data_IF_885083415345
#
_entry.id   IF_885083415345
#
_cell.length_a   1.000
_cell.length_b   1.000
_cell.length_c   1.000
_cell.angle_alpha   90.00
_cell.angle_beta   90.00
_cell.angle_gamma   90.00
#
_symmetry.space_group_name_H-M   'P 1'
#
loop_
_entity.id
_entity.type
_entity.pdbx_description
1 polymer ?
#
# COMPACT_ATOMS: atom_id res chain seq x y z
N UNK A 1 -1.54 -13.67 -1.37
CA UNK A 1 -2.61 -14.25 -1.88
C UNK A 1 -2.92 -13.07 -3.08
N UNK A 2 -3.37 -13.52 -4.09
CA UNK A 2 -2.94 -12.46 -5.57
C UNK A 2 -4.58 -12.90 -5.65
N UNK A 3 -4.68 -11.55 -6.26
CA UNK A 3 -6.53 -11.06 -6.37
C UNK A 3 -6.26 -10.70 -7.50
N UNK A 4 -7.39 -11.08 -8.80
CA UNK A 4 -7.06 -10.07 -10.22
C UNK A 4 -8.45 -9.87 -10.48
N UNK A 5 -8.71 -9.36 -11.61
CA UNK A 5 -10.00 -9.15 -12.67
C UNK A 5 -10.34 -10.75 -13.10
N UNK A 6 -9.89 -11.53 -13.12
CA UNK A 6 -9.83 -13.12 -13.70
C UNK A 6 -9.39 -13.31 -15.04
N UNK A 7 -9.17 -12.28 -15.54
CA UNK A 7 -8.97 -12.26 -17.68
C UNK A 7 -7.58 -12.82 -17.66
N UNK A 8 -7.08 -13.16 -19.01
CA UNK A 8 -5.92 -13.15 -19.73
C UNK A 8 -5.14 -11.92 -19.42
N UNK A 9 -4.08 -12.35 -19.84
CA UNK A 9 -2.34 -11.67 -20.02
C UNK A 9 -1.54 -11.45 -18.35
N UNK A 10 -1.71 -10.80 -18.27
CA UNK A 10 -1.31 -10.27 -16.76
C UNK A 10 -1.76 -10.55 -15.50
N UNK A 11 -2.91 -10.52 -15.94
CA UNK A 11 -3.89 -11.33 -14.39
C UNK A 11 -3.79 -12.37 -14.60
N UNK A 12 -3.17 -13.40 -15.64
CA UNK A 12 -3.54 -14.93 -15.84
C UNK A 12 -2.01 -15.34 -14.75
N UNK A 13 -1.16 -13.91 -15.61
CA UNK A 13 0.50 -14.10 -14.95
C UNK A 13 0.05 -14.26 -13.47
N UNK A 14 -0.36 -13.19 -13.31
CA UNK A 14 -0.43 -13.45 -11.43
C UNK A 14 -1.03 -14.37 -10.93
N UNK A 15 -1.88 -15.01 -11.21
CA UNK A 15 -2.79 -16.34 -10.80
C UNK A 15 -1.84 -17.72 -10.90
N UNK A 16 -0.61 -17.00 -11.93
CA UNK A 16 0.41 -18.57 -12.35
C UNK A 16 1.11 -18.08 -11.36
N UNK A 17 1.43 -17.41 -10.67
CA UNK A 17 2.56 -16.97 -10.02
C UNK A 17 2.32 -17.47 -8.55
N UNK A 18 0.85 -17.27 -8.19
CA UNK A 18 0.48 -17.42 -6.74
C UNK A 18 0.20 -18.98 -7.09
N UNK A 19 -0.18 -19.60 -8.06
CA UNK A 19 -1.35 -20.83 -7.95
C UNK A 19 -2.45 -20.81 -7.74
N UNK A 20 -3.07 -21.70 -8.27
CA UNK A 20 -4.93 -21.44 -8.01
C UNK A 20 -5.50 -21.36 -6.31
N UNK A 21 -4.40 -21.87 -5.72
CA UNK A 21 -5.10 -21.90 -4.15
C UNK A 21 -5.07 -20.58 -3.69
N UNK A 22 -3.70 -20.28 -4.04
CA UNK A 22 -3.37 -18.69 -3.65
C UNK A 22 -4.24 -17.46 -4.44
N UNK A 23 -5.18 -17.70 -5.25
CA UNK A 23 -6.19 -16.79 -6.42
C UNK A 23 -7.46 -16.52 -6.28
N UNK A 24 -7.77 -15.65 -6.16
CA UNK A 24 -9.26 -15.01 -6.27
C UNK A 24 -9.52 -14.04 -7.54
N UNK A 25 -10.20 -14.31 -8.30
CA UNK A 25 -10.38 -13.75 -9.35
C UNK A 25 -12.10 -12.86 -9.41
N UNK A 26 -11.94 -11.44 -9.42
CA UNK A 26 -13.37 -11.26 -9.28
C UNK A 26 -13.81 -10.40 -11.10
N UNK A 27 -14.45 -11.19 -11.00
CA UNK A 27 -14.84 -10.88 -12.60
C UNK A 27 -15.46 -9.63 -12.87
N UNK A 28 -16.10 -9.07 -13.92
CA UNK A 28 -16.86 -8.58 -14.40
C UNK A 28 -17.99 -8.60 -15.10
N UNK A 29 -19.03 -8.97 -15.01
CA UNK A 29 -20.12 -9.27 -16.70
C UNK A 29 -20.08 -8.36 -17.13
N UNK A 30 -19.77 -8.39 -18.58
CA UNK A 30 -19.52 -8.02 -19.98
C UNK A 30 -20.47 -8.27 -20.81
N UNK A 31 -21.16 -7.57 -21.74
CA UNK A 31 -22.08 -7.63 -22.77
C UNK A 31 -21.39 -9.04 -23.32
N UNK A 32 -20.00 -8.83 -23.73
CA UNK A 32 -19.39 -9.55 -24.65
C UNK A 32 -18.65 -10.83 -23.95
N UNK A 33 -18.63 -12.13 -24.27
CA UNK A 33 -17.76 -13.14 -22.64
C UNK A 33 -16.16 -12.72 -22.79
N UNK A 34 -15.81 -12.29 -21.48
CA UNK A 34 -14.95 -12.50 -21.34
C UNK A 34 -14.45 -13.65 -20.51
N UNK A 35 -13.61 -14.98 -20.96
CA UNK A 35 -13.47 -15.81 -20.64
C UNK A 35 -12.58 -15.59 -19.51
N UNK A 36 -12.56 -16.55 -18.07
CA UNK A 36 -11.98 -16.45 -16.89
C UNK A 36 -10.22 -16.72 -17.06
N UNK A 37 -9.02 -16.92 -16.90
CA UNK A 37 -8.16 -17.88 -17.13
C UNK A 37 -7.89 -18.72 -16.62
N UNK A 38 -7.18 -19.71 -16.99
CA UNK A 38 -7.16 -21.65 -16.87
C UNK A 38 -6.83 -22.11 -15.48
N UNK A 39 -6.27 -20.92 -14.87
CA UNK A 39 -6.01 -20.59 -13.46
C UNK A 39 -7.23 -21.37 -12.50
N UNK A 40 -7.93 -20.13 -12.51
CA UNK A 40 -9.15 -19.28 -12.06
C UNK A 40 -10.60 -20.23 -12.27
N UNK A 41 -10.27 -20.78 -13.44
CA UNK A 41 -12.03 -20.95 -14.27
C UNK A 41 -12.05 -21.78 -13.55
N UNK A 42 -13.85 -22.04 -13.10
CA UNK A 42 -14.66 -23.27 -12.29
C UNK A 42 -14.00 -23.15 -11.15
N UNK A 43 -13.41 -22.32 -10.51
CA UNK A 43 -12.68 -22.34 -8.61
C UNK A 43 -14.12 -21.33 -7.72
N UNK A 44 -14.76 -21.86 -6.92
CA UNK A 44 -15.38 -20.83 -6.31
C UNK A 44 -14.75 -19.75 -5.80
N UNK A 45 -12.83 -19.52 -5.95
CA UNK A 45 -12.78 -17.75 -5.84
C UNK A 45 -12.89 -17.07 -7.05
N UNK A 46 -13.47 -17.32 -7.81
CA UNK A 46 -13.69 -16.77 -8.73
C UNK A 46 -15.41 -16.44 -8.89
N UNK A 47 -15.17 -15.16 -8.41
CA UNK A 47 -16.57 -14.47 -8.02
C UNK A 47 -16.98 -12.96 -9.12
N UNK A 48 -18.33 -13.35 -9.29
CA UNK A 48 -18.97 -12.65 -11.02
C UNK A 48 -19.55 -11.53 -9.89
N UNK A 49 -18.91 -10.42 -10.70
CA UNK A 49 -19.56 -8.59 -10.41
C UNK A 49 -20.64 -8.27 -11.56
N UNK A 50 -21.44 -7.69 -11.18
CA UNK A 50 -22.41 -7.26 -11.90
C UNK A 50 -22.61 -5.54 -12.22
N UNK A 51 -22.29 -4.87 -11.40
CA UNK A 51 -21.42 -3.40 -11.13
C UNK A 51 -19.51 -3.20 -11.00
N UNK A 52 -19.46 -2.36 -11.78
CA UNK A 52 -18.07 -1.89 -11.35
C UNK A 52 -17.19 -1.55 -9.98
N UNK A 53 -18.63 -1.15 -9.72
CA UNK A 53 -18.47 -0.17 -8.59
C UNK A 53 -17.87 -1.11 -7.35
N UNK A 54 -18.82 -1.87 -7.41
CA UNK A 54 -18.94 -3.00 -5.73
C UNK A 54 -17.64 -4.25 -6.43
N UNK A 55 -17.33 -4.56 -7.92
CA UNK A 55 -15.70 -5.23 -7.87
C UNK A 55 -14.71 -4.27 -7.44
N UNK A 56 -14.61 -2.98 -7.95
CA UNK A 56 -13.60 -2.06 -7.20
C UNK A 56 -13.47 -2.26 -5.69
N UNK A 57 -14.55 -1.57 -5.02
CA UNK A 57 -14.69 -1.71 -3.57
C UNK A 57 -14.27 -2.81 -2.88
N UNK A 58 -13.85 -4.23 -3.35
CA UNK A 58 -13.39 -5.71 -2.88
C UNK A 58 -12.12 -5.61 -3.74
N UNK A 59 -11.94 -5.07 -4.75
CA UNK A 59 -10.15 -4.93 -5.35
C UNK A 59 -9.41 -4.01 -4.06
N UNK A 60 -10.15 -3.20 -3.89
CA UNK A 60 -9.24 -2.22 -2.92
C UNK A 60 -9.10 -2.72 -1.33
N UNK A 61 -10.34 -3.14 -1.10
CA UNK A 61 -10.81 -2.99 0.50
C UNK A 61 -10.11 -4.08 0.76
N UNK A 62 -9.65 -5.46 -0.03
CA UNK A 62 -9.39 -6.64 0.55
C UNK A 62 -7.82 -6.69 0.42
N UNK A 63 -6.91 -5.28 0.19
CA UNK A 63 -5.75 -5.76 -0.57
C UNK A 63 -4.77 -4.80 0.29
N UNK A 64 -3.80 -5.71 0.69
CA UNK A 64 -2.90 -5.16 1.55
C UNK A 64 -1.61 -4.40 0.74
N UNK A 65 -1.69 -4.59 -0.92
CA UNK A 65 -0.68 -3.83 -2.10
C UNK A 65 -1.83 -4.06 -3.00
N UNK A 66 -1.07 -3.35 -3.76
CA UNK A 66 -1.88 -2.47 -4.85
C UNK A 66 -0.59 -2.43 -6.16
N UNK A 67 -1.06 -3.76 -7.20
CA UNK A 67 0.23 -3.93 -7.88
C UNK A 67 -0.53 -3.37 -9.70
N UNK A 68 0.00 -2.08 -10.01
CA UNK A 68 -0.78 -1.80 -11.13
C UNK A 68 0.41 -1.69 -12.03
N UNK A 69 -0.06 -2.73 -13.58
CA UNK A 69 0.36 -3.21 -14.61
C UNK A 69 0.00 -2.23 -15.79
N UNK A 70 0.97 -1.66 -17.26
CA UNK A 70 0.65 -1.40 -18.15
C UNK A 70 -0.64 -1.64 -18.88
N UNK A 71 -2.04 -0.91 -18.96
CA UNK A 71 -3.49 -1.39 -19.68
C UNK A 71 -4.47 0.05 -20.24
N UNK A 72 -5.75 -0.48 -20.45
CA UNK A 72 -6.44 0.62 -20.86
C UNK A 72 -7.11 1.23 -19.81
N UNK A 73 -8.45 1.96 -20.15
CA UNK A 73 -9.05 2.45 -19.44
C UNK A 73 -9.54 1.93 -18.00
N UNK A 74 -9.35 0.77 -17.63
CA UNK A 74 -9.70 0.28 -16.43
C UNK A 74 -8.82 0.50 -15.49
N UNK A 75 -7.72 -0.09 -15.89
CA UNK A 75 -6.66 0.39 -15.61
C UNK A 75 -6.22 1.74 -14.72
N UNK A 76 -6.50 2.42 -15.66
CA UNK A 76 -6.04 3.81 -15.52
C UNK A 76 -7.21 4.09 -14.51
N UNK A 77 -8.83 3.84 -14.39
CA UNK A 77 -9.54 3.72 -13.60
C UNK A 77 -9.32 3.63 -12.02
N UNK A 78 -8.61 2.54 -12.20
CA UNK A 78 -8.41 1.38 -10.91
C UNK A 78 -7.29 2.23 -10.07
N UNK A 79 -6.31 2.95 -11.36
CA UNK A 79 -5.07 3.33 -10.57
C UNK A 79 -5.96 5.09 -9.83
N UNK A 80 -6.39 5.96 -10.76
CA UNK A 80 -7.17 7.20 -10.24
C UNK A 80 -7.99 6.87 -8.90
N UNK A 81 -8.58 5.75 -9.01
CA UNK A 81 -9.33 5.36 -7.69
C UNK A 81 -8.71 5.28 -6.52
N UNK A 82 -7.18 4.34 -6.59
CA UNK A 82 -6.58 3.60 -5.73
C UNK A 82 -6.13 5.24 -5.36
N UNK A 83 -5.26 6.23 -6.09
CA UNK A 83 -4.45 7.48 -5.89
C UNK A 83 -5.54 8.08 -4.75
N UNK A 84 -6.96 8.49 -5.26
CA UNK A 84 -8.04 9.08 -4.76
C UNK A 84 -8.26 8.62 -3.53
N UNK A 85 -8.29 7.25 -2.80
CA UNK A 85 -8.77 6.69 -2.06
C UNK A 85 -7.76 6.82 -0.83
N UNK A 86 -6.37 6.82 -1.29
CA UNK A 86 -4.90 6.99 -0.61
C UNK A 86 -5.02 8.30 -0.05
N UNK A 87 -5.14 9.35 -1.02
CA UNK A 87 -4.28 10.32 -1.08
C UNK A 87 -5.64 11.18 0.14
N UNK A 88 -7.10 10.79 0.23
CA UNK A 88 -8.27 11.06 1.42
C UNK A 88 -7.94 10.16 2.50
N UNK A 89 -7.63 9.02 2.29
CA UNK A 89 -7.66 8.37 3.93
C UNK A 89 -8.86 7.30 3.83
N UNK A 90 -9.27 7.04 2.78
CA UNK A 90 -10.17 6.27 2.69
C UNK A 90 -9.70 5.01 2.30
N UNK A 91 -8.63 5.04 2.04
CA UNK A 91 -7.88 2.77 1.84
C UNK A 91 -6.68 3.81 2.75
N UNK A 92 -6.28 2.74 3.34
CA UNK A 92 -5.24 2.42 4.76
C UNK A 92 -4.38 2.65 3.93
N UNK A 93 -2.82 3.18 4.38
CA UNK A 93 -1.71 3.22 3.98
C UNK A 93 -1.30 1.14 3.72
N UNK A 94 -1.16 1.39 2.60
CA UNK A 94 -0.66 0.09 1.54
C UNK A 94 0.08 0.77 0.66
N UNK A 95 1.07 -0.35 0.40
CA UNK A 95 2.05 -0.07 -0.74
C UNK A 95 1.57 0.15 -1.70
N UNK A 96 1.49 0.91 -2.95
CA UNK A 96 0.74 1.00 -4.58
C UNK A 96 2.15 1.23 -5.64
N UNK A 97 2.51 -0.17 -6.12
CA UNK A 97 3.36 -0.15 -7.23
C UNK A 97 2.80 -0.10 -8.53
N UNK A 98 3.33 0.42 -9.43
CA UNK A 98 3.45 0.84 -10.83
C UNK A 98 4.25 0.05 -11.66
N UNK A 99 4.13 -0.82 -12.09
CA UNK A 99 5.01 -1.67 -12.64
C UNK A 99 5.02 -1.75 -13.70
N UNK A 100 6.06 -1.48 -14.44
CA UNK A 100 6.30 -1.96 -16.41
C UNK A 100 7.12 -3.03 -16.59
N UNK A 101 7.54 -3.10 -17.75
CA UNK A 101 8.26 -3.72 -18.28
C UNK A 101 9.67 -3.68 -18.48
N UNK A 102 10.55 -4.14 -18.46
CA UNK A 102 12.30 -3.60 -18.09
C UNK A 102 12.24 -2.30 -19.48
N UNK A 103 12.90 -1.18 -19.32
CA UNK A 103 12.62 -0.39 -20.56
C UNK A 103 11.19 0.36 -21.13
N UNK A 104 10.13 -0.25 -20.24
CA UNK A 104 8.81 0.55 -20.68
C UNK A 104 8.69 1.74 -20.20
N UNK A 105 8.23 2.44 -20.46
CA UNK A 105 7.92 3.85 -20.52
C UNK A 105 6.27 4.92 -20.02
N UNK A 106 5.52 3.28 -20.30
CA UNK A 106 3.65 3.74 -19.64
C UNK A 106 3.88 4.32 -18.17
N UNK A 107 3.82 4.20 -17.53
CA UNK A 107 4.17 4.57 -16.11
C UNK A 107 5.05 5.77 -16.06
N UNK A 108 5.90 6.21 -16.48
CA UNK A 108 6.83 6.88 -16.26
C UNK A 108 6.03 7.96 -16.85
N UNK A 109 5.45 7.75 -18.90
CA UNK A 109 4.81 8.85 -19.23
C UNK A 109 3.83 9.55 -18.37
N UNK A 110 3.14 8.66 -17.71
CA UNK A 110 1.87 9.06 -16.70
C UNK A 110 2.31 9.71 -15.60
N UNK A 111 3.50 9.44 -14.94
CA UNK A 111 4.17 9.85 -13.79
C UNK A 111 4.75 11.09 -14.09
N UNK A 112 4.79 11.51 -15.64
CA UNK A 112 5.06 12.56 -16.28
C UNK A 112 3.74 14.17 -16.49
N UNK A 113 3.18 13.10 -16.74
CA UNK A 113 1.61 13.44 -17.03
C UNK A 113 0.93 14.33 -15.69
N UNK A 114 0.94 13.08 -14.47
CA UNK A 114 0.85 13.89 -13.27
C UNK A 114 1.65 14.64 -12.04
N UNK A 115 3.17 14.82 -12.68
CA UNK A 115 3.82 16.12 -12.58
C UNK A 115 3.83 17.48 -13.13
N UNK A 116 3.54 17.35 -14.60
CA UNK A 116 3.32 18.47 -15.13
C UNK A 116 1.89 19.21 -15.12
N UNK A 117 0.69 18.14 -15.03
CA UNK A 117 -0.71 18.05 -15.00
C UNK A 117 -1.25 18.56 -13.93
N UNK A 118 -0.71 18.07 -12.33
CA UNK A 118 -1.75 18.00 -11.12
C UNK A 118 -0.37 18.54 -10.31
N UNK A 119 0.56 18.22 -10.36
CA UNK A 119 1.69 18.86 -8.98
C UNK A 119 1.95 20.00 -9.62
N UNK A 120 2.37 20.68 -10.48
CA UNK A 120 2.99 21.91 -10.92
C UNK A 120 1.70 22.62 -11.02
N UNK A 121 0.40 22.44 -11.42
CA UNK A 121 -0.21 23.28 -11.13
C UNK A 121 -1.59 23.26 -9.93
N UNK A 122 -0.78 22.83 -9.01
CA UNK A 122 -0.92 22.67 -7.40
C UNK A 122 -2.73 21.99 -7.07
N UNK A 123 -3.10 21.33 -7.92
CA UNK A 123 -3.76 20.18 -8.03
C UNK A 123 -3.66 19.13 -6.80
N UNK A 124 -2.52 18.76 -6.49
CA UNK A 124 -2.18 17.39 -5.90
C UNK A 124 -1.29 17.71 -4.71
N UNK A 125 -1.08 17.54 -3.44
CA UNK A 125 0.07 17.91 -3.00
C UNK A 125 1.39 17.67 -3.06
N UNK A 126 2.44 18.45 -2.90
CA UNK A 126 3.96 18.14 -2.98
C UNK A 126 4.47 16.48 -2.70
N UNK A 127 3.93 16.36 -1.22
CA UNK A 127 3.99 14.88 -1.06
C UNK A 127 2.98 13.76 -1.71
N UNK A 128 1.98 13.86 -2.19
CA UNK A 128 1.00 13.05 -3.11
C UNK A 128 2.12 11.95 -4.05
N UNK A 129 3.17 12.09 -4.40
CA UNK A 129 4.08 11.06 -5.06
C UNK A 129 4.45 10.36 -4.45
N UNK A 130 4.59 9.98 -3.19
CA UNK A 130 5.07 9.49 -1.79
C UNK A 130 4.27 8.13 -1.88
N UNK A 131 2.74 8.03 -2.35
CA UNK A 131 1.62 7.58 -1.99
C UNK A 131 2.08 6.08 -3.31
N UNK A 132 2.79 6.05 -4.30
CA UNK A 132 3.12 5.07 -5.19
C UNK A 132 4.86 5.38 -5.09
N UNK A 133 5.12 4.44 -6.14
CA UNK A 133 6.11 3.70 -6.36
C UNK A 133 6.12 3.34 -8.23
N UNK A 134 6.86 4.16 -8.62
CA UNK A 134 6.61 3.31 -10.59
C UNK A 134 8.26 2.51 -10.50
N UNK A 135 8.50 1.35 -11.28
CA UNK A 135 9.35 0.87 -11.50
C UNK A 135 9.41 -0.22 -12.70
N UNK A 136 10.40 -0.14 -13.22
CA UNK A 136 10.40 -1.48 -14.28
C UNK A 136 10.94 -2.26 -13.71
N UNK A 137 11.77 -2.49 -12.48
CA UNK A 137 12.32 -3.26 -11.97
C UNK A 137 11.55 -4.41 -10.97
N UNK A 138 11.36 -5.63 -11.00
CA UNK A 138 10.58 -6.34 -10.40
C UNK A 138 11.10 -6.77 -8.46
N UNK A 139 12.76 -6.57 -8.84
CA UNK A 139 12.94 -6.61 -7.67
C UNK A 139 12.74 -5.71 -6.64
N UNK A 140 12.51 -4.03 -7.67
CA UNK A 140 12.03 -2.88 -6.64
C UNK A 140 11.00 -2.82 -6.32
N UNK A 141 10.12 -3.59 -7.27
CA UNK A 141 8.70 -4.00 -6.90
C UNK A 141 8.30 -4.96 -5.91
N UNK A 142 8.80 -5.86 -5.90
CA UNK A 142 8.96 -6.82 -4.80
C UNK A 142 9.66 -5.99 -3.36
N UNK A 143 10.66 -5.64 -3.67
CA UNK A 143 11.09 -4.87 -2.13
C UNK A 143 10.26 -3.76 -1.63
N UNK A 144 9.63 -2.62 -2.61
CA UNK A 144 8.37 -1.87 -2.20
C UNK A 144 7.31 -2.25 -1.14
N UNK A 145 6.71 -3.74 -1.87
CA UNK A 145 5.88 -4.41 -1.07
C UNK A 145 6.20 -4.79 0.58
N UNK A 146 7.40 -5.70 0.35
CA UNK A 146 7.67 -6.27 1.55
C UNK A 146 8.72 -5.06 2.42
N UNK A 147 8.99 -3.76 2.09
CA UNK A 147 9.54 -3.49 2.87
C UNK A 147 8.50 -2.40 3.51
N UNK A 148 7.31 -1.86 3.05
CA UNK A 148 6.55 -1.09 3.57
C UNK A 148 6.11 -1.92 4.58
N UNK A 149 5.82 -2.73 4.52
CA UNK A 149 5.52 -4.00 6.06
C UNK A 149 7.05 -4.43 7.31
N UNK A 150 7.53 -3.85 6.75
CA UNK A 150 9.01 -4.28 7.60
C UNK A 150 8.95 -4.04 9.11
N UNK A 151 8.50 -2.89 9.92
CA UNK A 151 8.02 -2.12 10.84
C UNK A 151 6.69 -2.40 11.08
N UNK A 152 6.34 -1.35 9.81
CA UNK A 152 5.07 -0.75 10.24
C UNK A 152 3.87 -2.09 10.24
N UNK A 153 3.03 -1.72 10.83
CA UNK A 153 1.77 -3.37 10.84
C UNK A 153 0.69 -3.10 10.15
N UNK A 154 0.14 -1.95 10.65
CA UNK A 154 -1.06 -1.32 10.26
C UNK A 154 -1.87 0.12 11.26
N UNK A 155 -2.83 0.44 10.34
CA UNK A 155 -3.11 2.03 11.11
C UNK A 155 -4.38 1.97 11.28
N UNK A 156 -5.17 2.68 12.56
CA UNK A 156 -6.19 3.05 12.89
C UNK A 156 -6.91 3.92 13.48
N UNK A 157 -7.87 4.57 13.38
CA UNK A 157 -8.33 5.64 14.27
C UNK A 157 -9.09 5.17 15.49
N UNK A 158 -8.53 6.05 16.64
CA UNK A 158 -9.40 5.50 17.71
C UNK A 158 -9.53 6.91 18.34
N UNK A 159 -11.06 7.28 18.15
CA UNK A 159 -11.37 8.96 18.24
C UNK A 159 -10.86 9.79 17.37
N UNK A 160 -10.27 10.95 18.20
CA UNK A 160 -9.50 11.64 16.98
C UNK A 160 -8.22 11.43 16.91
N UNK A 161 -7.30 9.89 17.67
CA UNK A 161 -6.14 9.66 17.50
C UNK A 161 -5.76 8.40 16.06
N UNK A 162 -4.75 8.93 15.68
CA UNK A 162 -4.25 7.55 14.56
C UNK A 162 -3.22 7.27 15.31
N UNK A 163 -3.52 5.63 15.33
CA UNK A 163 -2.78 4.51 16.31
C UNK A 163 -2.06 3.56 14.98
N UNK A 164 -0.97 3.76 15.17
CA UNK A 164 0.03 2.75 14.29
C UNK A 164 0.76 1.85 15.02
N UNK A 165 0.26 0.74 14.42
CA UNK A 165 1.12 -0.43 15.14
C UNK A 165 2.04 -0.89 14.43
N UNK A 166 3.20 -1.21 15.27
CA UNK A 166 4.83 -1.46 14.66
C UNK A 166 4.89 -3.04 14.97
N UNK A 167 5.63 -3.66 14.10
CA UNK A 167 6.23 -5.02 14.38
C UNK A 167 6.98 -5.35 15.33
N UNK A 168 8.02 -4.07 15.95
CA UNK A 168 9.46 -4.03 16.64
C UNK A 168 8.82 -2.27 17.01
N UNK A 169 9.23 -2.26 18.78
CA UNK A 169 9.37 -1.00 19.19
C UNK A 169 10.45 -0.27 19.30
N UNK A 170 10.08 1.01 18.38
CA UNK A 170 11.27 1.80 18.60
C UNK A 170 11.47 2.35 19.82
N UNK A 171 13.14 2.89 19.48
CA UNK A 171 14.01 3.75 20.67
C UNK A 171 13.18 4.97 20.98
N UNK A 172 13.45 5.28 22.04
CA UNK A 172 12.99 6.70 22.04
C UNK A 172 13.96 8.31 20.99
N UNK A 173 15.27 7.53 21.26
CA UNK A 173 15.80 8.43 19.85
C UNK A 173 15.27 8.39 19.01
N UNK A 174 14.98 7.50 18.11
CA UNK A 174 13.60 6.96 17.26
C UNK A 174 12.80 8.08 16.84
N UNK A 175 11.91 7.87 18.06
CA UNK A 175 10.50 8.49 18.66
C UNK A 175 10.85 10.33 18.39
N UNK A 176 11.71 10.40 18.49
CA UNK A 176 12.65 12.27 18.56
C UNK A 176 12.75 12.22 17.31
N UNK A 177 13.54 11.55 16.53
CA UNK A 177 13.71 11.70 15.27
C UNK A 177 12.50 11.74 14.47
N UNK A 178 11.21 10.99 14.72
CA UNK A 178 10.34 11.06 13.82
C UNK A 178 9.46 12.34 14.26
N UNK A 179 9.45 13.01 15.22
CA UNK A 179 8.79 13.97 16.34
C UNK A 179 9.56 15.41 15.41
N UNK A 180 10.78 15.35 15.08
CA UNK A 180 11.20 16.84 14.35
C UNK A 180 11.47 16.80 12.90
N UNK A 181 10.86 15.40 12.42
CA UNK A 181 10.76 15.59 10.79
C UNK A 181 9.36 15.53 10.28
N UNK A 182 7.98 15.20 11.60
CA UNK A 182 6.99 15.37 11.04
C UNK A 182 6.27 15.82 12.17
N UNK A 183 6.72 16.70 12.70
CA UNK A 183 5.70 17.38 13.82
C UNK A 183 4.56 18.30 12.60
N UNK A 184 5.13 18.70 11.57
CA UNK A 184 3.96 19.59 10.48
C UNK A 184 2.97 18.62 10.06
N UNK A 185 2.69 17.38 10.12
CA UNK A 185 1.33 16.64 10.46
C UNK A 185 0.33 16.51 11.34
N UNK A 186 0.78 17.28 12.50
CA UNK A 186 0.30 16.84 13.61
C UNK A 186 -0.54 18.46 14.27
N UNK A 187 -1.91 17.79 14.49
CA UNK A 187 -3.06 19.06 14.65
C UNK A 187 -2.49 19.26 16.58
N UNK A 188 -2.09 18.64 16.85
CA UNK A 188 -1.17 18.82 18.42
C UNK A 188 -0.33 17.80 19.55
N UNK A 189 0.31 18.11 20.16
CA UNK A 189 0.93 17.10 20.92
C UNK A 189 2.04 16.82 20.00
N UNK A 190 2.00 15.28 20.12
CA UNK A 190 3.56 14.79 19.54
C UNK A 190 3.42 13.45 19.23
N UNK A 191 4.14 12.82 18.62
CA UNK A 191 4.17 11.32 18.13
C UNK A 191 4.69 10.88 19.38
N UNK A 192 3.83 9.66 19.97
CA UNK A 192 4.38 9.13 21.94
C UNK A 192 4.47 7.73 21.50
N UNK A 193 5.04 7.02 21.81
CA UNK A 193 5.07 5.32 21.88
C UNK A 193 3.68 5.16 23.32
N UNK A 194 2.87 3.79 22.36
CA UNK A 194 1.96 3.70 23.82
C UNK A 194 1.36 2.05 23.74
N UNK A 195 0.96 1.30 24.79
CA UNK A 195 0.30 0.25 24.55
C UNK A 195 -0.87 0.55 24.14
N UNK A 196 -1.66 -0.63 23.61
CA UNK A 196 -2.90 -0.97 23.36
C UNK A 196 -3.62 0.08 24.07
N UNK A 197 -4.78 0.78 23.44
CA UNK A 197 -5.42 1.77 24.00
C UNK A 197 -7.04 0.87 24.58
N UNK A 198 -7.85 1.49 25.28
CA UNK A 198 -8.90 0.02 26.04
C UNK A 198 -10.03 -0.07 25.26
N UNK A 199 -9.59 0.46 24.05
CA UNK A 199 -10.89 0.39 22.48
C UNK A 199 -10.00 -0.47 22.04
N UNK A 200 -8.95 -1.52 22.17
CA UNK A 200 -8.17 -2.12 21.29
C UNK A 200 -8.58 -3.67 22.31
N UNK A 201 -8.59 -3.77 22.99
CA UNK A 201 -8.53 -4.34 24.28
C UNK A 201 -8.62 -5.94 23.46
N UNK A 202 -9.41 -6.31 22.43
CA UNK A 202 -9.86 -7.49 22.06
C UNK A 202 -9.43 -7.61 20.47
N UNK A 203 -8.37 -6.36 20.47
CA UNK A 203 -7.75 -6.41 18.81
C UNK A 203 -6.85 -7.71 19.04
N UNK A 204 -6.96 -9.02 17.76
CA UNK A 204 -5.55 -9.75 17.92
C UNK A 204 -4.44 -9.34 17.73
N UNK A 205 -4.35 -7.64 17.79
CA UNK A 205 -2.99 -7.03 17.87
C UNK A 205 -2.75 -6.02 18.95
N UNK A 206 -3.17 -7.07 20.13
CA UNK A 206 -3.20 -6.30 21.42
C UNK A 206 -1.47 -6.12 21.83
N UNK A 207 -0.92 -6.92 21.47
CA UNK A 207 0.58 -6.60 22.27
C UNK A 207 1.80 -6.21 20.94
N UNK A 208 1.03 -5.63 19.88
CA UNK A 208 2.15 -4.81 19.41
C UNK A 208 2.46 -3.84 19.83
N UNK A 209 3.76 -3.09 19.73
CA UNK A 209 3.65 -1.85 19.94
C UNK A 209 3.28 -0.69 19.09
N UNK A 210 3.16 0.56 19.74
CA UNK A 210 2.40 1.77 19.42
C UNK A 210 3.02 2.82 19.28
N UNK A 211 2.60 3.42 18.04
CA UNK A 211 2.68 4.64 18.12
C UNK A 211 1.12 5.29 18.20
N UNK A 212 1.14 6.43 19.18
CA UNK A 212 0.03 7.26 18.77
C UNK A 212 0.32 8.99 18.86
N UNK A 213 -0.64 9.57 17.81
CA UNK A 213 -0.30 11.01 17.53
C UNK A 213 -1.94 11.62 16.74
N UNK A 214 -2.04 13.08 17.36
CA UNK A 214 -3.38 13.13 16.78
C UNK A 214 -3.13 13.96 15.57
N UNK A 215 -3.12 13.24 14.37
CA UNK A 215 -2.77 13.22 13.11
C UNK A 215 -3.97 14.36 12.09
N UNK A 216 -3.57 15.46 11.30
CA UNK A 216 -4.69 16.28 10.61
C UNK A 216 -5.35 15.79 9.71
N UNK A 217 -5.01 14.69 8.93
CA UNK A 217 -6.56 13.56 8.25
C UNK A 217 -6.26 14.74 6.90
N UNK A 218 -5.50 15.00 6.59
CA UNK A 218 -5.03 15.83 5.01
C UNK A 218 -3.57 15.54 4.35
N UNK A 219 -2.15 15.65 4.94
CA UNK A 219 -1.09 15.23 4.71
C UNK A 219 -0.93 14.00 4.88
N UNK A 220 -1.31 12.87 3.90
CA UNK A 220 -1.54 11.52 3.52
C UNK A 220 0.19 10.87 3.32
N UNK A 221 0.33 11.93 1.68
CA UNK A 221 1.62 11.48 1.30
C UNK A 221 2.26 11.82 2.18
N UNK A 222 2.59 13.17 3.40
CA UNK A 222 3.53 13.08 4.53
C UNK A 222 3.27 11.70 5.54
N UNK A 223 2.53 11.37 5.54
CA UNK A 223 1.95 9.74 6.42
C UNK A 223 2.98 8.96 6.10
N UNK A 224 2.48 8.69 4.52
CA UNK A 224 3.48 7.81 3.70
C UNK A 224 5.05 7.62 3.86
N UNK A 225 5.57 9.09 3.74
CA UNK A 225 6.65 9.14 4.37
C UNK A 225 7.18 8.68 5.52
N UNK A 226 6.40 9.28 6.72
CA UNK A 226 6.81 8.59 8.02
C UNK A 226 6.77 7.28 7.72
N UNK A 227 5.60 6.91 7.53
CA UNK A 227 6.11 5.22 7.21
C UNK A 227 7.04 4.65 6.98
N UNK A 228 7.26 5.06 5.98
CA UNK A 228 8.94 4.78 4.82
C UNK A 228 10.05 5.07 6.34
N UNK A 229 9.89 6.02 6.18
CA UNK A 229 11.02 6.62 7.55
C UNK A 229 10.72 5.35 9.01
N UNK A 230 9.63 5.03 9.39
CA UNK A 230 9.93 4.37 10.75
C UNK A 230 10.34 2.50 9.83
N UNK A 231 10.05 2.38 8.33
CA UNK A 231 10.41 0.86 8.32
C UNK A 231 12.20 1.02 8.16
N UNK A 232 12.42 2.25 7.83
CA UNK A 232 14.00 2.08 7.56
C UNK A 232 14.66 2.34 8.67
N UNK A 233 13.99 2.74 9.98
CA UNK A 233 14.61 2.37 11.53
C UNK A 233 14.68 1.20 12.64
N UNK A 234 13.59 0.36 11.97
CA UNK A 234 13.96 -0.96 12.94
C UNK A 234 14.81 -1.87 12.00
N UNK A 235 15.32 -1.39 10.79
CA UNK A 235 16.49 -2.22 9.93
C UNK A 235 18.06 -2.43 11.16
N UNK A 236 18.03 -3.28 11.28
CA UNK A 236 19.54 -3.83 12.02
C UNK A 236 20.82 -2.88 10.78
N UNK A 237 21.85 -1.75 11.51
CA UNK A 237 22.23 -1.36 11.00
C UNK A 237 23.24 -2.34 10.23
N UNK A 238 24.38 -2.00 8.78
CA UNK A 238 25.36 -3.16 8.26
C UNK A 238 26.33 -3.19 9.31
N UNK A 239 26.42 -2.70 9.89
CA UNK A 239 27.24 -3.06 10.87
C UNK A 239 26.95 -3.93 12.37
N UNK A 240 25.77 -3.90 12.79
CA UNK A 240 25.18 -4.94 14.26
C UNK A 240 24.91 -6.41 13.29
N UNK A 241 24.89 -6.62 11.48
CA UNK A 241 24.64 -7.99 11.11
C UNK A 241 25.93 -8.71 11.27
N UNK A 242 26.86 -8.77 12.61
CA UNK A 242 27.81 -9.35 13.00
C UNK A 242 27.54 -10.90 11.68
N UNK A 243 29.22 -10.45 11.18
CA UNK A 243 29.98 -12.28 10.51
C UNK A 243 29.25 -12.85 11.31
N UNK A 244 28.56 -14.24 10.27
CA UNK A 244 28.38 -15.60 10.26
C UNK A 244 29.71 -16.15 11.21
N UNK A 245 29.46 -16.44 12.23
CA UNK A 245 30.47 -17.19 13.00
C UNK A 245 31.10 -18.51 12.41
N UNK A 246 31.47 -18.35 11.35
CA UNK A 246 32.63 -19.95 10.96
C UNK A 246 32.59 -20.96 11.97
N UNK A 247 31.68 -21.88 12.12
CA UNK A 247 31.84 -23.54 12.28
C UNK A 247 31.69 -24.37 11.66
#
# INVERSE_FOLDING_TARGET
MVMTGGGGGIMQAGHEGAGRENSFGLNIQLPFEQQANPIIEGDPKLIHFKYFFTRKLFLLKESDAVALFPGGFGTQDEAFECMTLSQTGKFGPVPVVLIDRPGGDYWRSWSEYIDKQLLHKGLVSPEDPSLYTVTDDLVVACNAITRFYQVYHSSRYVGDRLVIRLKIDLSEVEVEQLNANFSDILVTGRIEKSQALPQEAQDETFDLPRLVLYFNQRDLGRLYQMIAAINNMGTPSPEERGHPERK
#
